data_IF_141482328252
#
_entry.id   IF_141482328252
#
_cell.length_a   1.000
_cell.length_b   1.000
_cell.length_c   1.000
_cell.angle_alpha   90.00
_cell.angle_beta   90.00
_cell.angle_gamma   90.00
#
_symmetry.space_group_name_H-M   'P 1'
#
loop_
_entity.id
_entity.type
_entity.pdbx_description
1 polymer ?
#
# COMPACT_ATOMS: atom_id res chain seq x y z
N UNK A 1 -2.85 15.79 -5.88
CA UNK A 1 -3.31 15.00 -7.42
C UNK A 1 -3.54 15.15 -9.10
N UNK A 2 -5.41 15.91 -8.80
CA UNK A 2 -5.83 15.87 -9.90
C UNK A 2 -6.97 17.20 -10.01
N UNK A 3 -7.18 17.78 -11.03
CA UNK A 3 -8.15 18.61 -11.26
C UNK A 3 -8.39 17.85 -13.18
N UNK A 4 -9.77 18.89 -13.53
CA UNK A 4 -10.32 18.50 -15.49
C UNK A 4 -8.89 18.62 -15.67
N UNK A 5 -8.93 17.86 -16.87
CA UNK A 5 -7.49 18.33 -17.80
C UNK A 5 -6.28 18.51 -17.36
N UNK A 6 -5.75 18.12 -15.34
CA UNK A 6 -4.64 17.79 -15.16
C UNK A 6 -4.63 16.93 -13.99
N UNK A 7 -3.24 16.27 -13.81
CA UNK A 7 -2.87 15.16 -12.99
C UNK A 7 -1.22 15.38 -12.75
N UNK A 8 -1.46 15.06 -11.13
CA UNK A 8 0.12 15.55 -10.69
C UNK A 8 0.42 13.68 -10.63
N UNK A 9 1.79 13.63 -11.06
CA UNK A 9 2.69 12.31 -10.63
C UNK A 9 4.22 12.56 -10.19
N UNK A 10 4.57 11.39 -9.82
CA UNK A 10 5.65 11.51 -8.91
C UNK A 10 5.95 12.29 -7.82
N UNK A 11 6.99 12.80 -7.67
CA UNK A 11 7.35 14.04 -6.67
C UNK A 11 6.65 15.46 -6.52
N UNK A 12 5.67 15.57 -7.52
CA UNK A 12 4.80 16.76 -7.80
C UNK A 12 3.30 15.88 -7.28
N UNK A 13 3.14 14.80 -6.99
CA UNK A 13 1.93 14.07 -6.24
C UNK A 13 1.99 14.06 -5.06
N UNK A 14 3.42 13.59 -4.52
CA UNK A 14 3.98 13.52 -2.76
C UNK A 14 4.59 14.21 -1.91
N UNK A 15 3.83 14.48 -1.39
CA UNK A 15 5.23 15.60 0.02
C UNK A 15 6.14 14.76 0.72
N UNK A 16 6.48 13.47 0.57
CA UNK A 16 7.04 12.21 1.15
C UNK A 16 8.59 12.63 0.84
N UNK A 17 9.10 13.62 1.80
CA UNK A 17 11.07 12.84 1.71
C UNK A 17 11.19 11.78 1.05
N UNK A 18 11.46 11.69 -0.51
CA UNK A 18 12.03 9.64 -0.84
C UNK A 18 13.16 9.66 -0.06
N UNK A 19 13.43 8.53 0.67
CA UNK A 19 14.19 8.17 0.61
C UNK A 19 15.16 7.76 -0.63
N UNK A 20 16.12 8.35 -0.66
CA UNK A 20 16.87 8.84 -1.67
C UNK A 20 17.05 7.34 -2.92
N UNK A 21 16.29 7.53 -3.68
CA UNK A 21 15.98 6.76 -4.89
C UNK A 21 15.08 5.67 -5.34
N UNK A 22 13.80 6.18 -4.37
CA UNK A 22 12.40 5.12 -4.49
C UNK A 22 11.41 6.42 -5.37
N UNK A 23 11.65 7.39 -5.69
CA UNK A 23 11.13 8.79 -6.32
C UNK A 23 10.49 8.12 -7.88
N UNK A 24 11.61 7.06 -8.36
CA UNK A 24 11.32 7.24 -9.92
C UNK A 24 10.19 6.06 -9.75
N UNK A 25 10.49 5.10 -9.07
CA UNK A 25 9.83 3.60 -8.99
C UNK A 25 8.05 4.35 -8.25
N UNK A 26 8.05 5.25 -7.90
CA UNK A 26 6.74 5.60 -7.56
C UNK A 26 6.56 6.67 -8.78
N UNK A 27 7.16 6.94 -9.37
CA UNK A 27 6.71 8.02 -10.60
C UNK A 27 6.18 7.03 -11.29
N UNK A 28 6.83 5.29 -11.72
CA UNK A 28 6.66 4.66 -12.71
C UNK A 28 4.77 3.92 -12.15
N UNK A 29 4.69 4.15 -10.92
CA UNK A 29 3.71 3.01 -10.66
C UNK A 29 2.49 4.03 -11.19
N UNK A 30 2.68 5.59 -10.38
CA UNK A 30 1.44 6.97 -11.13
C UNK A 30 1.50 6.40 -12.21
N UNK A 31 2.30 6.45 -13.15
CA UNK A 31 1.82 6.30 -14.71
C UNK A 31 1.10 5.13 -15.35
N UNK A 32 1.73 3.97 -14.59
CA UNK A 32 0.53 2.75 -14.73
C UNK A 32 -0.67 2.93 -14.15
N UNK A 33 -0.92 3.24 -13.27
CA UNK A 33 -2.22 3.29 -12.70
C UNK A 33 -3.13 4.31 -13.57
N UNK A 34 -2.70 5.64 -13.85
CA UNK A 34 -3.15 6.39 -14.71
C UNK A 34 -3.51 6.46 -15.89
N UNK A 35 -2.28 5.43 -16.64
CA UNK A 35 -2.82 4.90 -18.00
C UNK A 35 -4.10 3.68 -17.99
N UNK A 36 -4.09 2.79 -16.53
CA UNK A 36 -4.73 2.17 -16.64
C UNK A 36 -6.12 2.23 -16.28
N UNK A 37 -6.13 3.67 -15.67
CA UNK A 37 -7.75 4.11 -15.52
C UNK A 37 -8.27 5.02 -16.75
N UNK A 38 -7.25 5.97 -17.99
CA UNK A 38 -7.36 5.90 -19.01
C UNK A 38 -7.76 5.66 -20.38
N UNK A 39 -7.49 3.94 -20.35
CA UNK A 39 -7.27 3.22 -21.31
C UNK A 39 -8.77 2.28 -21.17
N UNK A 40 -9.10 2.17 -19.66
CA UNK A 40 -10.42 1.43 -19.48
C UNK A 40 -11.40 2.47 -19.12
N UNK A 41 -11.39 3.53 -20.05
CA UNK A 41 -12.50 5.13 -19.94
C UNK A 41 -13.09 5.08 -21.32
N UNK A 42 -14.14 5.04 -21.66
CA UNK A 42 -14.60 5.58 -22.77
C UNK A 42 -14.61 7.35 -22.89
N UNK A 43 -14.26 7.88 -22.03
CA UNK A 43 -14.47 9.09 -21.74
C UNK A 43 -13.50 10.04 -21.88
N UNK A 44 -13.41 11.34 -22.13
CA UNK A 44 -12.11 11.93 -22.39
C UNK A 44 -11.45 12.10 -21.56
N UNK A 45 -9.69 12.03 -21.92
CA UNK A 45 -8.72 11.93 -20.91
C UNK A 45 -8.49 12.71 -20.14
N UNK A 46 -9.11 13.85 -20.02
CA UNK A 46 -8.91 15.03 -18.80
C UNK A 46 -10.53 14.59 -17.82
N UNK A 47 -11.29 13.86 -18.50
CA UNK A 47 -12.62 14.12 -17.77
C UNK A 47 -12.49 13.40 -16.07
N UNK A 48 -12.44 14.38 -15.45
CA UNK A 48 -12.40 14.76 -13.80
C UNK A 48 -12.83 12.81 -13.41
N UNK A 49 -13.71 12.43 -13.05
CA UNK A 49 -14.26 11.43 -12.65
C UNK A 49 -12.69 10.01 -13.23
N UNK A 50 -12.47 9.59 -14.12
CA UNK A 50 -11.45 9.32 -14.60
C UNK A 50 -10.20 9.46 -13.61
N UNK A 51 -9.62 10.93 -13.77
CA UNK A 51 -8.67 11.43 -12.86
C UNK A 51 -8.40 10.86 -11.43
N UNK A 52 -10.01 11.30 -10.86
CA UNK A 52 -10.20 10.63 -9.72
C UNK A 52 -10.19 9.24 -9.07
N UNK A 53 -10.59 8.79 -9.82
CA UNK A 53 -10.07 7.17 -9.71
C UNK A 53 -8.27 7.41 -9.67
N UNK A 54 -7.93 7.46 -10.27
CA UNK A 54 -6.40 7.36 -10.63
C UNK A 54 -5.97 8.38 -8.77
N UNK A 55 -6.31 9.55 -8.46
CA UNK A 55 -6.09 9.98 -7.57
C UNK A 55 -6.45 9.42 -6.46
N UNK A 56 -8.07 8.59 -6.16
CA UNK A 56 -8.09 7.31 -5.26
C UNK A 56 -7.22 6.73 -4.78
N UNK A 57 -6.42 5.60 -6.06
CA UNK A 57 -5.96 4.43 -6.00
C UNK A 57 -4.78 5.34 -5.24
N UNK A 58 -4.02 5.92 -6.15
CA UNK A 58 -3.03 6.62 -5.10
C UNK A 58 -2.81 6.91 -4.23
N UNK A 59 -4.02 8.19 -3.27
CA UNK A 59 -4.37 7.99 -1.94
C UNK A 59 -4.33 7.06 -0.81
N UNK A 60 -5.00 5.53 -1.68
CA UNK A 60 -5.22 4.76 -0.41
C UNK A 60 -3.70 4.01 -0.28
N UNK A 61 -2.87 3.72 -1.16
CA UNK A 61 -1.98 3.41 -0.97
C UNK A 61 -1.19 4.46 0.07
N UNK A 62 -1.14 5.90 -0.34
CA UNK A 62 -0.84 6.60 0.77
C UNK A 62 -1.25 6.76 2.28
N UNK A 63 -2.17 6.57 2.16
CA UNK A 63 -3.26 6.46 3.75
C UNK A 63 -3.07 5.20 4.24
N UNK A 64 -2.42 4.33 3.86
CA UNK A 64 -2.50 2.57 4.10
C UNK A 64 -1.03 2.70 4.93
N UNK A 65 -0.15 3.35 3.87
CA UNK A 65 1.63 3.64 4.04
C UNK A 65 1.53 4.68 5.48
N UNK A 66 0.54 5.56 5.87
CA UNK A 66 0.62 6.51 6.68
C UNK A 66 -0.09 5.84 8.07
N UNK A 67 -1.13 5.54 7.97
CA UNK A 67 -1.77 4.50 9.09
C UNK A 67 -0.91 3.15 9.39
N UNK A 68 -0.22 2.36 8.61
CA UNK A 68 0.47 1.17 9.26
C UNK A 68 1.79 2.21 10.02
N UNK A 69 2.49 3.06 9.34
CA UNK A 69 3.65 3.80 10.09
C UNK A 69 3.12 4.45 11.18
N UNK A 70 1.76 5.04 11.03
CA UNK A 70 1.58 5.78 12.58
C UNK A 70 1.24 4.55 13.78
N UNK A 71 0.61 2.99 13.36
CA UNK A 71 -0.17 2.08 13.67
C UNK A 71 1.58 1.57 14.37
N UNK A 72 2.62 1.25 13.71
CA UNK A 72 4.08 0.79 14.02
C UNK A 72 4.19 1.99 15.25
N UNK A 73 3.94 2.98 14.84
CA UNK A 73 5.10 4.03 16.24
C UNK A 73 4.19 4.23 17.06
N UNK A 74 3.22 3.99 16.86
CA UNK A 74 2.26 3.87 18.39
C UNK A 74 2.72 2.86 19.39
N UNK A 75 2.89 1.47 18.32
CA UNK A 75 3.39 0.04 19.33
C UNK A 75 4.63 0.64 19.46
N UNK A 76 5.58 0.36 18.79
CA UNK A 76 7.30 1.19 19.38
C UNK A 76 7.33 2.05 20.39
N UNK A 77 6.44 3.24 20.69
CA UNK A 77 6.47 4.41 21.43
C UNK A 77 5.46 3.74 22.70
N UNK A 78 4.61 2.92 23.00
CA UNK A 78 4.18 2.83 23.97
C UNK A 78 4.46 1.59 24.49
N UNK A 79 5.42 1.71 25.68
CA UNK A 79 6.10 0.68 26.85
C UNK A 79 4.91 0.46 27.73
N UNK A 80 4.22 0.06 27.32
CA UNK A 80 3.02 -0.16 28.70
C UNK A 80 1.85 -1.68 27.82
N UNK A 81 1.61 -2.03 29.26
CA UNK A 81 1.41 -3.29 29.71
C UNK A 81 -0.34 -4.05 28.43
N UNK A 82 -1.18 -3.22 28.16
CA UNK A 82 -1.75 -3.30 27.06
C UNK A 82 -1.00 -4.19 25.46
N UNK A 83 0.29 -3.95 25.39
CA UNK A 83 0.76 -4.58 23.97
C UNK A 83 1.17 -5.74 24.53
N UNK A 84 1.30 -6.20 26.06
CA UNK A 84 1.87 -7.30 26.10
C UNK A 84 0.17 -8.57 25.96
N UNK A 85 -0.28 -8.30 26.24
CA UNK A 85 -2.18 -8.98 26.43
C UNK A 85 -2.60 -8.83 24.61
N UNK A 86 -2.59 -7.65 23.93
CA UNK A 86 -1.90 -7.82 22.64
C UNK A 86 -1.25 -9.02 21.49
N UNK A 87 0.10 -8.51 22.01
CA UNK A 87 1.05 -10.16 21.68
C UNK A 87 0.98 -11.14 22.32
N UNK A 88 -0.16 -12.04 23.18
CA UNK A 88 -0.37 -12.57 23.48
C UNK A 88 -2.29 -13.21 22.90
N UNK A 89 -2.57 -12.39 22.88
CA UNK A 89 -4.19 -12.54 21.63
C UNK A 89 -3.86 -13.09 20.28
N UNK A 90 -2.67 -12.00 20.07
CA UNK A 90 -2.45 -12.62 18.86
C UNK A 90 -2.09 -13.74 18.64
N UNK A 91 -0.62 -14.16 19.53
CA UNK A 91 -0.39 -15.51 19.51
C UNK A 91 -1.49 -16.62 19.97
N UNK A 92 -2.16 -16.56 20.69
CA UNK A 92 -3.61 -17.54 20.87
C UNK A 92 -4.08 -17.87 19.75
N UNK A 93 -4.65 -16.50 18.88
CA UNK A 93 -5.41 -16.56 17.55
C UNK A 93 -4.79 -17.53 16.53
N UNK A 94 -3.38 -17.18 16.50
CA UNK A 94 -2.55 -17.69 15.45
C UNK A 94 -2.76 -19.14 16.05
N UNK A 95 -2.12 -19.70 16.94
CA UNK A 95 -2.39 -20.99 17.97
C UNK A 95 -3.48 -21.89 17.50
N UNK A 96 -4.30 -21.07 18.18
CA UNK A 96 -6.18 -22.10 18.03
C UNK A 96 -6.24 -21.88 16.14
N UNK A 97 -6.07 -21.63 14.94
CA UNK A 97 -6.36 -22.01 13.82
C UNK A 97 -5.41 -21.79 12.91
N UNK A 98 -5.13 -23.05 12.91
CA UNK A 98 -4.34 -23.84 11.92
C UNK A 98 -4.52 -23.72 10.63
N UNK A 99 -5.47 -23.20 10.09
CA UNK A 99 -5.41 -22.34 8.76
C UNK A 99 -4.48 -20.99 8.12
N UNK A 100 -4.21 -20.43 9.56
CA UNK A 100 -3.81 -18.82 9.65
C UNK A 100 -2.37 -19.07 9.87
N UNK A 101 -1.87 -20.09 10.82
CA UNK A 101 -0.83 -21.03 11.18
C UNK A 101 0.57 -21.19 9.57
N UNK A 102 -0.94 -21.97 9.04
CA UNK A 102 -0.34 -22.82 7.24
C UNK A 102 -0.07 -21.55 6.84
N UNK A 103 -0.56 -20.14 6.68
CA UNK A 103 -0.48 -19.01 5.64
C UNK A 103 0.34 -18.41 5.95
N UNK A 104 0.97 -17.81 7.21
CA UNK A 104 1.92 -17.23 7.99
C UNK A 104 3.13 -18.42 7.23
N UNK A 105 3.02 -19.54 8.33
CA UNK A 105 4.52 -20.54 7.52
C UNK A 105 4.42 -20.46 6.06
N UNK A 106 3.93 -20.51 5.13
CA UNK A 106 4.38 -20.68 3.41
C UNK A 106 4.25 -19.47 3.64
N UNK A 107 3.80 -18.35 3.92
CA UNK A 107 4.47 -16.63 3.68
C UNK A 107 5.81 -16.60 4.37
N UNK A 108 6.32 -16.36 5.22
CA UNK A 108 7.85 -16.50 6.06
C UNK A 108 8.53 -17.88 5.31
N UNK A 109 8.40 -19.12 4.57
CA UNK A 109 8.77 -19.79 3.79
C UNK A 109 9.01 -19.64 2.37
N UNK A 110 8.59 -17.92 1.84
CA UNK A 110 8.55 -17.46 1.11
C UNK A 110 9.25 -18.01 -0.28
N UNK A 111 8.12 -18.34 -0.98
CA UNK A 111 8.39 -18.80 -2.65
C UNK A 111 9.27 -19.13 -2.97
N UNK A 112 10.10 -20.41 -2.74
CA UNK A 112 11.04 -21.11 -3.22
C UNK A 112 10.98 -22.20 -4.18
N UNK A 113 10.01 -22.01 -4.89
CA UNK A 113 10.31 -22.68 -6.30
C UNK A 113 9.30 -21.79 -7.29
N UNK A 114 9.86 -21.40 -8.14
CA UNK A 114 9.43 -21.74 -9.39
C UNK A 114 10.50 -22.16 -10.13
N UNK A 115 10.36 -23.45 -10.30
CA UNK A 115 10.97 -23.94 -11.86
C UNK A 115 10.13 -25.23 -12.58
N UNK A 116 10.06 -24.66 -13.72
CA UNK A 116 9.06 -25.04 -14.74
C UNK A 116 9.37 -26.23 -15.25
N UNK A 117 8.88 -27.35 -15.55
CA UNK A 117 8.37 -28.29 -16.52
C UNK A 117 7.14 -28.54 -16.71
#
# INVERSE_FOLDING_TARGET
YVKENLALVGDAAHNIHPLAGQGVNLGFADVEELTHQIINSNKPLGDYSVLRKYARSRRFDNELMAKTMTALNWIYKENNEPLRWLRGLGMNIIDNNSSIKSFFQRQALGDTDKTPT
#
